data_IF_783324349294
#
_entry.id   IF_783324349294
#
_cell.length_a   1.000
_cell.length_b   1.000
_cell.length_c   1.000
_cell.angle_alpha   90.00
_cell.angle_beta   90.00
_cell.angle_gamma   90.00
#
_symmetry.space_group_name_H-M   'P 1'
#
loop_
_entity.id
_entity.type
_entity.pdbx_description
1 polymer ?
#
# COMPACT_ATOMS: atom_id res chain seq x y z
N UNK A 1 -18.42 -26.08 -1.56
CA UNK A 1 -17.46 -27.65 -1.00
C UNK A 1 -16.87 -26.16 0.11
N UNK A 2 -16.83 -26.77 1.29
CA UNK A 2 -16.33 -26.00 2.84
C UNK A 2 -14.54 -27.16 3.22
N UNK A 3 -13.62 -26.45 2.19
CA UNK A 3 -12.58 -27.13 2.60
C UNK A 3 -12.06 -26.76 3.94
N UNK A 4 -12.14 -28.05 4.52
CA UNK A 4 -11.87 -28.54 6.14
C UNK A 4 -10.59 -28.43 6.26
N UNK A 5 -9.24 -28.39 5.82
CA UNK A 5 -8.18 -29.09 5.37
C UNK A 5 -7.69 -28.25 6.96
N UNK A 6 -7.73 -27.25 7.01
CA UNK A 6 -6.81 -26.99 8.17
C UNK A 6 -7.52 -26.29 9.49
N UNK A 7 -8.37 -26.70 9.82
CA UNK A 7 -9.45 -25.84 10.87
C UNK A 7 -9.55 -24.71 10.67
N UNK A 8 -9.13 -23.79 9.87
CA UNK A 8 -9.36 -21.99 9.52
C UNK A 8 -10.29 -22.16 8.47
N UNK A 9 -11.96 -21.96 8.82
CA UNK A 9 -12.56 -21.47 7.52
C UNK A 9 -12.27 -19.86 7.15
N UNK A 10 -11.47 -20.20 5.42
CA UNK A 10 -11.46 -19.04 4.49
C UNK A 10 -12.77 -18.86 3.69
N UNK A 11 -12.94 -17.76 3.84
CA UNK A 11 -14.08 -17.04 2.84
C UNK A 11 -13.51 -16.13 2.23
N UNK A 12 -13.76 -16.37 0.68
CA UNK A 12 -13.15 -15.52 -0.29
C UNK A 12 -13.90 -13.81 -0.48
N UNK A 13 -13.62 -12.74 0.03
CA UNK A 13 -14.29 -11.42 0.07
C UNK A 13 -13.65 -10.64 -1.06
N UNK A 14 -12.59 -11.02 -1.82
CA UNK A 14 -12.53 -10.10 -2.84
C UNK A 14 -11.55 -11.34 -3.83
N UNK A 15 -11.76 -10.45 -5.24
CA UNK A 15 -11.15 -11.55 -6.36
C UNK A 15 -10.51 -10.42 -7.25
N UNK A 16 -9.50 -10.39 -7.59
CA UNK A 16 -8.66 -9.54 -9.13
C UNK A 16 -7.89 -10.46 -9.36
N UNK A 17 -7.83 -10.15 -10.94
CA UNK A 17 -6.98 -10.67 -11.82
C UNK A 17 -6.99 -9.71 -12.84
N UNK A 18 -5.73 -10.17 -13.38
CA UNK A 18 -4.91 -9.03 -14.52
C UNK A 18 -4.35 -9.72 -15.67
N UNK A 19 -4.59 -9.45 -16.94
CA UNK A 19 -4.28 -10.14 -18.19
C UNK A 19 -5.57 -11.22 -18.59
N UNK A 20 -4.98 -12.05 -19.67
CA UNK A 20 -5.85 -13.08 -19.75
C UNK A 20 -5.37 -14.51 -20.04
N UNK A 21 -5.88 -15.88 -19.97
CA UNK A 21 -5.73 -16.92 -20.12
C UNK A 21 -4.67 -16.97 -20.88
N UNK A 22 -3.94 -18.06 -20.41
CA UNK A 22 -2.67 -17.73 -20.92
C UNK A 22 -1.29 -16.90 -20.98
N UNK A 23 -1.32 -16.04 -20.44
CA UNK A 23 -0.55 -14.44 -20.70
C UNK A 23 0.40 -15.00 -19.83
N UNK A 24 1.93 -15.16 -20.22
CA UNK A 24 2.86 -15.46 -19.14
C UNK A 24 2.86 -14.21 -17.99
N UNK A 25 2.06 -13.10 -17.87
CA UNK A 25 2.29 -12.48 -17.31
C UNK A 25 1.03 -11.89 -16.61
N UNK A 26 0.51 -12.36 -16.70
CA UNK A 26 -1.09 -12.19 -16.32
C UNK A 26 -1.12 -12.63 -14.71
N UNK A 27 -1.79 -12.48 -13.72
CA UNK A 27 -1.85 -12.70 -12.45
C UNK A 27 -3.72 -12.69 -12.23
N UNK A 28 -3.78 -13.45 -10.71
CA UNK A 28 -5.11 -13.46 -9.85
C UNK A 28 -4.66 -13.23 -8.23
N UNK A 29 -5.24 -12.54 -7.80
CA UNK A 29 -5.05 -12.34 -6.91
C UNK A 29 -6.56 -11.99 -5.58
N UNK A 30 -6.15 -13.21 -5.28
CA UNK A 30 -8.06 -13.80 -3.89
C UNK A 30 -7.59 -13.36 -2.72
N UNK A 31 -8.26 -12.58 -2.13
CA UNK A 31 -8.08 -11.83 -1.09
C UNK A 31 -8.90 -12.86 -0.13
N UNK A 32 -9.27 -13.60 1.39
CA UNK A 32 -9.39 -14.65 1.95
C UNK A 32 -9.30 -13.65 3.64
N UNK A 33 -10.75 -13.96 3.93
CA UNK A 33 -10.85 -13.73 6.02
C UNK A 33 -10.83 -14.64 5.76
N UNK A 34 -10.37 -14.82 7.52
CA UNK A 34 -10.38 -15.74 8.26
C UNK A 34 -11.47 -15.59 9.25
N UNK A 35 -11.84 -16.47 10.05
CA UNK A 35 -12.36 -16.71 11.32
C UNK A 35 -12.11 -15.97 12.56
N UNK A 36 -10.56 -16.14 12.57
CA UNK A 36 -9.96 -15.26 13.78
C UNK A 36 -9.93 -13.61 13.33
N UNK A 37 -10.20 -13.25 13.88
CA UNK A 37 -10.18 -11.99 14.08
C UNK A 37 -8.96 -10.86 14.04
N UNK A 38 -9.50 -10.16 12.81
CA UNK A 38 -8.39 -9.53 11.91
C UNK A 38 -6.80 -9.97 11.06
N UNK A 39 -7.21 -10.97 10.87
CA UNK A 39 -6.43 -12.08 10.17
C UNK A 39 -7.32 -12.25 8.63
N UNK A 40 -6.31 -11.81 7.62
CA UNK A 40 -6.59 -11.98 6.15
C UNK A 40 -5.77 -12.55 5.27
N UNK A 41 -5.66 -12.97 4.11
CA UNK A 41 -4.47 -13.75 3.51
C UNK A 41 -5.24 -13.82 1.88
N UNK A 42 -4.07 -12.70 1.36
CA UNK A 42 -4.00 -12.72 -0.30
C UNK A 42 -3.09 -13.78 -0.20
N UNK A 43 -3.69 -14.39 -1.47
CA UNK A 43 -3.04 -15.69 -2.13
C UNK A 43 -3.06 -14.84 -3.62
N UNK A 44 -1.77 -14.69 -4.11
CA UNK A 44 -1.45 -14.46 -5.65
C UNK A 44 -1.07 -15.47 -6.60
N UNK A 45 -1.64 -16.37 -7.68
CA UNK A 45 -1.16 -16.85 -8.83
C UNK A 45 -0.95 -16.16 -9.99
N UNK A 46 -0.26 -16.88 -10.79
CA UNK A 46 -0.33 -16.13 -12.33
C UNK A 46 0.80 -16.71 -13.07
N UNK A 47 0.76 -16.34 -14.05
CA UNK A 47 1.90 -16.83 -15.19
C UNK A 47 3.54 -16.74 -14.87
N UNK A 48 4.36 -17.48 -15.50
CA UNK A 48 6.03 -17.57 -14.97
C UNK A 48 6.67 -16.12 -15.27
N UNK A 49 6.08 -15.49 -15.57
CA UNK A 49 6.61 -13.69 -16.15
C UNK A 49 6.00 -12.80 -15.32
N UNK A 50 4.60 -12.77 -14.54
CA UNK A 50 3.75 -12.51 -13.45
C UNK A 50 4.85 -11.87 -12.35
N UNK A 51 4.07 -11.05 -11.34
CA UNK A 51 4.72 -10.93 -10.07
C UNK A 51 4.76 -12.01 -9.26
N UNK A 52 3.74 -12.91 -9.66
CA UNK A 52 3.08 -14.53 -8.70
C UNK A 52 3.76 -15.47 -9.69
N UNK A 53 4.80 -15.10 -10.13
CA UNK A 53 5.36 -16.66 -10.86
C UNK A 53 5.32 -18.02 -9.98
N UNK A 54 5.03 -17.91 -8.92
CA UNK A 54 4.71 -19.17 -8.00
C UNK A 54 4.00 -18.55 -7.34
N UNK A 55 2.71 -19.52 -6.49
CA UNK A 55 1.86 -19.24 -5.49
C UNK A 55 2.30 -18.54 -4.16
N UNK A 56 1.89 -17.43 -4.40
CA UNK A 56 2.19 -16.46 -3.02
C UNK A 56 1.32 -16.39 -2.09
N UNK A 57 1.55 -16.07 -0.72
CA UNK A 57 0.54 -16.13 0.23
C UNK A 57 0.97 -14.91 1.10
N UNK A 58 -0.10 -14.11 1.49
CA UNK A 58 0.39 -12.48 2.32
C UNK A 58 -0.74 -12.86 3.27
N UNK A 59 -0.04 -13.08 4.65
CA UNK A 59 -1.03 -12.21 5.65
C UNK A 59 -1.01 -10.49 5.73
N UNK A 60 -2.14 -10.25 5.78
CA UNK A 60 -3.14 -8.71 5.45
C UNK A 60 -3.11 -8.59 6.70
N UNK A 61 -3.10 -7.06 7.43
CA UNK A 61 -3.93 -7.33 8.52
C UNK A 61 -5.35 -6.23 8.19
N UNK A 62 -6.30 -5.85 8.62
CA UNK A 62 -7.39 -5.27 8.38
C UNK A 62 -7.32 -4.12 7.86
N UNK A 63 -6.23 -3.43 8.13
CA UNK A 63 -5.87 -1.74 7.26
C UNK A 63 -5.34 -2.49 6.11
N UNK A 64 -4.70 -3.23 5.84
CA UNK A 64 -4.37 -3.83 4.50
C UNK A 64 -5.15 -3.86 3.62
N UNK A 65 -6.18 -5.34 4.29
CA UNK A 65 -7.43 -5.91 3.44
C UNK A 65 -8.24 -5.14 3.07
N UNK A 66 -8.58 -3.66 4.03
CA UNK A 66 -9.57 -2.46 3.51
C UNK A 66 -8.77 -2.00 2.58
N UNK A 67 -7.34 -1.47 2.19
CA UNK A 67 -6.80 -0.85 1.51
C UNK A 67 -6.74 -1.68 0.05
N UNK A 68 -6.69 -2.80 -0.23
CA UNK A 68 -6.69 -3.54 -0.98
C UNK A 68 -8.43 -3.76 -1.89
N UNK A 69 -9.19 -3.60 -0.90
CA UNK A 69 -10.63 -4.17 -0.98
C UNK A 69 -11.03 -2.52 -1.72
N UNK A 70 -10.49 -1.26 -0.99
CA UNK A 70 -10.58 -0.30 -1.73
C UNK A 70 -10.39 -0.27 -3.38
N UNK A 71 -8.96 -0.11 -3.57
CA UNK A 71 -8.47 -0.51 -5.03
C UNK A 71 -9.06 -1.80 -5.71
N UNK A 72 -9.74 -2.39 -4.95
CA UNK A 72 -10.15 -3.66 -6.75
C UNK A 72 -11.67 -3.34 -6.65
N UNK A 73 -12.34 -2.94 -5.55
CA UNK A 73 -14.02 -3.48 -5.65
C UNK A 73 -13.99 -1.74 -5.04
N UNK A 74 -13.70 -0.52 -4.80
CA UNK A 74 -13.95 0.50 -4.28
C UNK A 74 -14.21 1.02 -3.11
N UNK A 75 -14.39 2.40 -2.84
CA UNK A 75 -14.49 2.37 -1.17
C UNK A 75 -15.85 1.93 -0.66
N UNK A 76 -16.91 2.29 -1.19
CA UNK A 76 -18.28 1.71 -1.05
C UNK A 76 -18.89 0.29 -0.43
N UNK A 77 -17.68 -0.72 -1.64
CA UNK A 77 -18.31 -2.16 -1.27
C UNK A 77 -16.99 -2.22 -0.08
N UNK A 78 -16.10 -2.11 -0.44
CA UNK A 78 -14.51 -1.84 0.62
C UNK A 78 -15.58 -1.79 2.56
N UNK A 79 -16.31 -0.86 2.91
CA UNK A 79 -16.90 -0.69 3.77
C UNK A 79 -18.31 -1.67 3.81
N UNK A 80 -18.50 -2.07 3.01
CA UNK A 80 -19.91 -3.25 3.57
C UNK A 80 -19.32 -4.49 4.05
N UNK A 81 -18.44 -5.01 3.15
CA UNK A 81 -17.54 -5.92 3.37
C UNK A 81 -16.89 -6.07 4.62
N UNK A 82 -16.10 -4.68 5.14
CA UNK A 82 -15.02 -4.59 6.11
C UNK A 82 -15.12 -3.47 6.50
N UNK A 83 -16.58 -3.22 7.27
CA UNK A 83 -17.14 -1.88 7.87
C UNK A 83 -15.54 -1.01 8.74
N UNK A 84 -15.56 0.46 9.02
CA UNK A 84 -14.63 0.59 9.51
C UNK A 84 -15.06 0.60 11.05
N UNK A 85 -13.84 -0.01 11.67
CA UNK A 85 -13.74 -0.53 13.38
C UNK A 85 -14.35 1.26 13.72
N UNK A 86 -15.18 0.90 14.30
CA UNK A 86 -16.44 2.63 15.08
C UNK A 86 -14.86 2.80 15.87
N UNK A 87 -14.43 4.58 15.72
CA UNK A 87 -13.48 4.23 15.97
C UNK A 87 -13.54 4.33 17.65
N UNK A 88 -12.83 3.99 18.75
CA UNK A 88 -13.23 3.89 19.67
C UNK A 88 -12.50 5.32 20.06
N UNK A 89 -13.77 5.74 20.76
CA UNK A 89 -13.39 7.36 21.28
C UNK A 89 -11.92 7.49 21.64
N UNK A 90 -11.09 8.15 20.74
CA UNK A 90 -9.99 8.81 21.21
C UNK A 90 -10.23 9.36 22.00
N UNK A 91 -10.21 9.51 23.55
CA UNK A 91 -10.21 10.75 24.65
C UNK A 91 -9.23 12.12 23.76
N UNK A 92 -9.68 12.66 23.57
CA UNK A 92 -9.08 13.72 23.03
C UNK A 92 -8.25 14.37 24.25
N UNK A 93 -7.14 14.63 24.31
CA UNK A 93 -6.39 15.96 24.62
C UNK A 93 -6.29 16.91 24.17
N UNK A 94 -6.93 18.05 23.87
CA UNK A 94 -6.99 19.40 22.85
C UNK A 94 -5.99 19.54 22.02
N UNK A 95 -6.10 19.79 21.27
CA UNK A 95 -5.54 20.89 20.46
C UNK A 95 -4.57 22.18 20.39
N UNK A 96 -3.68 22.36 19.85
CA UNK A 96 -3.30 24.29 19.55
C UNK A 96 -3.10 24.28 18.37
N UNK A 97 -3.52 24.82 17.36
CA UNK A 97 -3.53 24.52 16.23
C UNK A 97 -2.67 26.53 15.87
N UNK A 98 -2.14 26.85 14.73
CA UNK A 98 -2.27 27.93 13.91
C UNK A 98 -0.78 28.89 14.28
N UNK A 99 -0.02 29.20 13.22
CA UNK A 99 -0.10 29.95 11.97
C UNK A 99 1.12 30.14 11.61
N UNK A 100 1.20 29.57 10.44
CA UNK A 100 2.10 30.57 9.18
C UNK A 100 1.66 31.71 8.68
N UNK A 101 1.92 32.56 8.15
CA UNK A 101 2.94 32.87 7.13
C UNK A 101 3.85 34.35 7.68
N UNK A 102 5.24 34.43 7.36
CA UNK A 102 5.84 35.42 6.96
C UNK A 102 6.84 35.93 6.12
N UNK A 103 6.77 36.41 4.75
CA UNK A 103 8.03 36.94 4.01
C UNK A 103 8.62 38.39 4.18
N UNK A 104 9.88 38.33 4.07
CA UNK A 104 10.81 39.51 3.59
C UNK A 104 12.09 39.73 4.19
N UNK A 105 13.29 39.83 3.76
CA UNK A 105 13.69 40.15 2.92
C UNK A 105 14.84 40.66 3.52
N UNK A 106 16.27 41.24 2.97
CA UNK A 106 17.65 40.16 2.49
C UNK A 106 18.33 41.12 3.31
N UNK A 107 20.00 40.02 3.33
CA UNK A 107 20.66 40.68 4.14
C UNK A 107 21.95 40.67 3.10
N UNK A 108 22.38 41.72 2.56
CA UNK A 108 23.27 42.34 1.37
C UNK A 108 24.68 41.98 1.98
N UNK A 109 25.88 42.54 1.09
CA UNK A 109 27.04 42.37 1.10
C UNK A 109 28.10 41.69 1.81
N UNK A 110 29.34 41.04 1.19
CA UNK A 110 29.87 40.85 0.13
C UNK A 110 31.09 41.83 0.57
N UNK A 111 32.55 41.56 -0.14
CA UNK A 111 32.68 41.02 -1.13
C UNK A 111 34.31 40.03 -1.19
N UNK A 112 34.94 39.50 -2.55
CA UNK A 112 36.15 39.36 -3.38
C UNK A 112 36.68 37.82 -2.90
N UNK A 113 36.77 36.81 -3.53
CA UNK A 113 37.99 37.54 -4.76
C UNK A 113 37.87 36.03 -5.45
N UNK A 114 37.43 36.65 -7.00
CA UNK A 114 37.96 35.50 -8.44
C UNK A 114 39.24 35.30 -8.22
N UNK A 115 39.80 33.92 -9.12
CA UNK A 115 40.69 33.49 -10.52
C UNK A 115 40.94 31.92 -10.27
N UNK A 116 40.24 31.90 -11.32
CA UNK A 116 40.73 31.47 -13.04
C UNK A 116 42.08 30.41 -13.43
N UNK A 117 41.55 29.56 -13.91
CA UNK A 117 42.04 28.83 -14.99
C UNK A 117 43.55 27.98 -14.22
N UNK A 118 44.12 26.97 -14.39
CA UNK A 118 44.55 26.95 -16.19
C UNK A 118 44.91 25.47 -16.19
N UNK A 119 44.40 25.08 -17.43
CA UNK A 119 45.10 22.97 -18.40
C UNK A 119 46.61 23.08 -18.22
N UNK A 120 47.00 21.56 -17.91
CA UNK A 120 48.29 21.10 -18.55
C UNK A 120 47.80 19.73 -18.73
N UNK A 121 47.88 18.48 -18.79
CA UNK A 121 48.72 17.59 -19.81
C UNK A 121 49.67 17.13 -18.85
N UNK A 122 50.25 15.91 -19.05
CA UNK A 122 50.54 14.74 -20.20
C UNK A 122 50.64 13.34 -19.12
N UNK A 123 50.43 12.31 -19.95
CA UNK A 123 51.26 11.33 -20.15
C UNK A 123 50.76 9.94 -20.72
#
# INVERSE_FOLDING_TARGET
MSNQILGVQLEIIAQHSEGYFGDPAGFEELLYSTKTANSYLLVGKGGYASKYSATAVFELTRRQAQDYLIGVKGEEEAYRILPQAAPKKAKTTKAAVKKAPVKKAPAKKAPAKKTNTKKTTEA
#
